data_IF_572305370502
#
_entry.id   IF_572305370502
#
_cell.length_a   1.000
_cell.length_b   1.000
_cell.length_c   1.000
_cell.angle_alpha   90.00
_cell.angle_beta   90.00
_cell.angle_gamma   90.00
#
_symmetry.space_group_name_H-M   'P 1'
#
loop_
_entity.id
_entity.type
_entity.pdbx_description
1 polymer ?
#
# COMPACT_ATOMS: atom_id res chain seq x y z
N UNK A 1 12.51 -15.12 -6.56
CA UNK A 1 12.88 -16.21 -4.82
C UNK A 1 12.99 -17.31 -5.26
N UNK A 2 11.30 -17.67 -5.80
CA UNK A 2 10.17 -18.82 -6.25
C UNK A 2 11.29 -19.79 -7.11
N UNK A 3 11.74 -19.29 -8.01
CA UNK A 3 12.95 -20.20 -8.82
C UNK A 3 14.24 -20.48 -8.62
N UNK A 4 14.87 -19.95 -7.23
CA UNK A 4 16.33 -19.98 -6.96
C UNK A 4 16.20 -21.34 -6.83
N UNK A 5 17.29 -21.91 -7.41
CA UNK A 5 17.89 -23.46 -7.08
C UNK A 5 18.45 -23.42 -5.44
N UNK A 6 18.75 -24.28 -4.71
CA UNK A 6 19.41 -25.10 -3.42
C UNK A 6 20.94 -24.00 -3.59
N UNK A 7 21.71 -23.42 -4.80
CA UNK A 7 22.53 -23.18 -4.44
C UNK A 7 22.64 -21.85 -5.07
N UNK A 8 21.91 -21.12 -5.42
CA UNK A 8 21.67 -19.46 -5.51
C UNK A 8 21.39 -19.33 -3.99
N UNK A 9 19.95 -19.70 -3.40
CA UNK A 9 19.37 -19.83 -2.25
C UNK A 9 20.85 -19.41 -1.49
N UNK A 10 21.36 -20.78 -1.43
CA UNK A 10 22.67 -20.74 0.11
C UNK A 10 23.35 -19.58 -0.52
N UNK A 11 23.77 -19.29 -1.88
CA UNK A 11 24.86 -17.84 -2.12
C UNK A 11 23.94 -17.06 -1.45
N UNK A 12 23.08 -16.70 -1.44
CA UNK A 12 22.31 -15.52 -1.15
C UNK A 12 22.02 -15.85 0.22
N UNK A 13 22.00 -16.41 0.63
CA UNK A 13 21.94 -16.70 2.49
C UNK A 13 23.84 -16.44 3.13
N UNK A 14 24.38 -16.57 2.68
CA UNK A 14 26.08 -16.65 2.89
C UNK A 14 26.33 -15.39 2.59
N UNK A 15 25.98 -14.38 1.65
CA UNK A 15 26.35 -13.12 1.49
C UNK A 15 25.63 -12.22 2.14
N UNK A 16 24.21 -12.48 2.14
CA UNK A 16 23.51 -11.63 3.35
C UNK A 16 24.12 -11.80 4.64
N UNK A 17 24.25 -13.34 5.35
CA UNK A 17 24.84 -13.78 6.38
C UNK A 17 26.46 -13.11 6.67
N UNK A 18 26.85 -12.90 5.83
CA UNK A 18 28.20 -11.92 5.72
C UNK A 18 27.83 -10.36 6.39
N UNK A 19 27.12 -10.02 5.48
CA UNK A 19 26.65 -8.96 5.49
C UNK A 19 26.53 -8.17 6.79
N UNK A 20 24.94 -8.94 7.30
CA UNK A 20 24.81 -8.47 8.73
C UNK A 20 26.14 -8.96 9.75
N UNK A 21 26.42 -9.94 9.42
CA UNK A 21 27.94 -9.70 10.71
C UNK A 21 28.46 -9.06 11.18
N UNK A 22 29.09 -7.95 9.65
CA UNK A 22 29.80 -7.04 9.42
C UNK A 22 29.11 -5.86 10.11
N UNK A 23 27.48 -5.47 9.75
CA UNK A 23 26.99 -4.35 10.16
C UNK A 23 26.67 -4.59 11.45
N UNK A 24 26.49 -5.88 12.14
CA UNK A 24 26.85 -5.83 13.44
C UNK A 24 28.13 -5.49 14.14
N UNK A 25 28.87 -5.87 13.70
CA UNK A 25 30.49 -5.82 14.18
C UNK A 25 30.67 -4.20 14.17
N UNK A 26 30.42 -3.18 12.91
CA UNK A 26 30.27 -2.05 12.66
C UNK A 26 29.78 -0.73 13.61
N UNK A 27 28.18 -1.27 13.44
CA UNK A 27 27.10 -0.36 13.92
C UNK A 27 27.14 -0.57 15.17
N UNK A 28 27.00 -1.93 16.59
CA UNK A 28 26.60 -2.63 17.86
C UNK A 28 25.29 -1.78 17.91
N UNK A 29 24.36 -2.54 17.27
CA UNK A 29 23.11 -2.51 17.53
C UNK A 29 22.42 -3.02 18.93
N UNK A 30 21.40 -2.05 19.46
CA UNK A 30 20.76 -2.53 20.74
C UNK A 30 19.49 -3.70 20.24
N UNK A 31 19.23 -4.05 18.90
CA UNK A 31 17.89 -4.29 18.61
C UNK A 31 18.07 -4.83 17.07
N UNK A 32 17.71 -5.41 16.52
CA UNK A 32 17.41 -6.28 15.07
C UNK A 32 15.63 -5.53 14.53
N UNK A 33 15.37 -4.88 13.71
CA UNK A 33 13.99 -4.47 13.08
C UNK A 33 13.99 -5.08 12.10
N UNK A 34 13.81 -6.32 11.73
CA UNK A 34 13.56 -6.91 10.20
C UNK A 34 12.06 -6.77 8.85
N UNK A 35 12.55 -6.88 8.41
CA UNK A 35 11.24 -6.66 7.63
C UNK A 35 10.77 -7.77 6.70
N UNK A 36 9.45 -8.37 6.57
CA UNK A 36 9.23 -9.44 6.28
C UNK A 36 9.81 -10.62 7.12
N UNK A 37 8.52 -11.60 7.49
CA UNK A 37 8.76 -13.07 8.01
C UNK A 37 9.86 -13.63 7.11
N UNK A 38 10.71 -13.86 6.37
CA UNK A 38 11.58 -14.46 5.17
C UNK A 38 12.95 -15.11 5.92
N UNK A 39 13.78 -15.28 4.81
CA UNK A 39 15.15 -15.67 5.03
C UNK A 39 16.14 -14.36 6.34
N UNK A 40 16.28 -13.19 5.61
CA UNK A 40 16.50 -12.54 6.10
C UNK A 40 16.43 -12.30 7.66
N UNK A 41 14.75 -12.18 8.31
CA UNK A 41 14.36 -12.57 9.63
C UNK A 41 14.87 -13.36 10.06
N UNK A 42 15.21 -14.70 9.44
CA UNK A 42 15.64 -16.04 9.73
C UNK A 42 16.99 -15.83 9.98
N UNK A 43 17.86 -15.07 9.38
CA UNK A 43 19.95 -14.60 9.62
C UNK A 43 19.49 -14.16 10.84
N UNK A 44 18.49 -12.93 11.22
CA UNK A 44 18.86 -11.86 12.20
C UNK A 44 18.06 -12.80 13.73
N UNK A 45 17.42 -14.08 13.93
CA UNK A 45 16.95 -14.68 14.57
C UNK A 45 17.79 -15.37 15.09
N UNK A 46 19.24 -15.33 14.32
CA UNK A 46 20.50 -16.63 14.68
C UNK A 46 21.17 -15.62 15.56
N UNK A 47 21.17 -13.94 15.69
CA UNK A 47 21.93 -13.05 16.33
C UNK A 47 21.18 -13.17 17.64
N UNK A 48 22.19 -13.10 18.50
CA UNK A 48 21.87 -12.86 20.13
C UNK A 48 21.72 -11.95 20.41
N UNK A 49 20.44 -10.95 19.82
CA UNK A 49 20.11 -9.42 19.70
C UNK A 49 18.45 -9.77 19.64
N UNK A 50 18.01 -8.87 20.66
CA UNK A 50 16.27 -8.24 20.26
C UNK A 50 15.93 -8.43 19.06
N UNK A 51 14.94 -9.10 18.18
CA UNK A 51 14.80 -8.96 17.26
C UNK A 51 12.98 -8.93 17.38
N UNK A 52 12.76 -8.14 16.49
CA UNK A 52 10.94 -7.44 16.01
C UNK A 52 11.20 -7.98 14.33
N UNK A 53 9.97 -8.37 14.24
CA UNK A 53 9.51 -8.28 12.70
C UNK A 53 8.27 -7.58 12.15
N UNK A 54 8.27 -7.24 11.08
CA UNK A 54 6.73 -6.32 10.83
C UNK A 54 6.57 -7.79 9.51
N UNK A 55 5.48 -8.00 9.50
CA UNK A 55 4.82 -8.89 8.64
C UNK A 55 4.24 -7.73 7.29
N UNK A 56 4.03 -7.79 6.25
CA UNK A 56 3.56 -6.64 5.16
C UNK A 56 2.74 -7.39 4.10
N UNK A 57 2.31 -8.85 4.56
CA UNK A 57 1.30 -9.74 3.89
C UNK A 57 2.22 -10.25 2.20
N UNK A 58 2.55 -9.51 1.66
CA UNK A 58 3.30 -10.49 0.70
C UNK A 58 4.41 -11.51 1.29
N UNK A 59 4.55 -11.84 2.78
CA UNK A 59 5.49 -12.65 3.34
C UNK A 59 4.39 -13.55 3.23
N UNK A 60 3.35 -14.02 3.94
CA UNK A 60 2.41 -14.53 4.18
C UNK A 60 1.88 -15.17 2.84
N UNK A 61 1.52 -13.96 1.91
CA UNK A 61 1.75 -15.10 0.30
C UNK A 61 2.14 -15.89 -0.10
N UNK A 62 3.72 -15.32 -0.13
CA UNK A 62 4.90 -16.18 -0.25
C UNK A 62 4.95 -17.46 0.24
N UNK A 63 4.54 -17.62 1.57
CA UNK A 63 4.64 -18.15 2.69
C UNK A 63 3.55 -19.98 2.08
N UNK A 64 2.12 -19.95 2.00
CA UNK A 64 1.54 -20.01 0.92
C UNK A 64 1.57 -20.48 -0.56
N UNK A 65 2.83 -19.74 -1.12
CA UNK A 65 2.92 -20.30 -2.50
C UNK A 65 4.39 -20.72 -2.33
N UNK A 66 5.13 -20.88 -1.33
CA UNK A 66 6.59 -21.47 -1.58
C UNK A 66 6.33 -21.98 -0.16
N UNK A 67 6.59 -23.31 0.13
CA UNK A 67 6.46 -23.73 1.60
C UNK A 67 7.49 -24.35 1.94
N UNK A 68 9.17 -24.22 1.48
CA UNK A 68 10.09 -24.00 1.72
C UNK A 68 10.39 -22.52 2.20
N UNK A 69 9.54 -21.48 1.82
CA UNK A 69 9.84 -20.85 2.95
C UNK A 69 9.07 -20.59 4.34
N UNK A 70 8.14 -21.49 4.50
CA UNK A 70 7.63 -21.28 5.57
C UNK A 70 8.64 -21.80 6.54
N UNK A 71 9.22 -22.74 6.51
CA UNK A 71 10.18 -23.14 8.34
C UNK A 71 10.92 -21.66 8.65
N UNK A 72 11.60 -21.28 7.05
CA UNK A 72 12.20 -19.70 7.50
C UNK A 72 11.63 -18.93 8.49
N UNK A 73 10.13 -18.65 7.95
CA UNK A 73 9.10 -17.74 8.36
C UNK A 73 8.76 -18.44 10.02
N UNK A 74 8.50 -19.15 10.71
CA UNK A 74 8.44 -19.96 11.43
C UNK A 74 9.43 -19.69 12.48
N UNK A 75 10.59 -20.43 12.10
CA UNK A 75 11.78 -19.99 12.99
C UNK A 75 12.31 -18.41 13.25
N UNK A 76 11.86 -17.72 12.12
CA UNK A 76 12.25 -16.09 12.15
C UNK A 76 11.16 -15.52 13.63
N UNK A 77 10.28 -16.14 13.25
CA UNK A 77 8.74 -15.23 14.13
C UNK A 77 9.21 -16.30 15.83
N UNK A 78 9.07 -17.89 15.61
CA UNK A 78 9.84 -17.87 17.10
C UNK A 78 11.19 -17.67 17.76
N UNK A 79 12.09 -17.38 17.08
CA UNK A 79 13.10 -16.38 17.69
C UNK A 79 12.81 -15.09 17.97
N UNK A 80 11.52 -14.40 17.21
CA UNK A 80 11.23 -13.12 17.37
C UNK A 80 10.94 -12.46 18.77
N UNK A 81 11.13 -11.39 19.87
CA UNK A 81 10.73 -11.02 20.59
C UNK A 81 8.81 -10.20 20.60
N UNK A 82 9.11 -9.97 18.94
CA UNK A 82 7.58 -9.29 19.02
C UNK A 82 7.14 -9.14 17.32
N UNK A 83 6.53 -9.44 17.02
CA UNK A 83 5.84 -9.54 15.50
C UNK A 83 4.83 -8.22 15.18
N UNK A 84 4.88 -7.28 14.08
CA UNK A 84 3.91 -6.24 13.93
C UNK A 84 3.41 -6.63 12.68
N UNK A 85 2.19 -6.29 12.87
CA UNK A 85 0.97 -6.75 12.01
C UNK A 85 0.46 -5.02 11.31
N UNK A 86 0.40 -5.48 9.91
CA UNK A 86 0.24 -3.59 9.33
C UNK A 86 -1.44 -2.99 9.62
N UNK A 87 -2.23 -4.55 9.32
CA UNK A 87 -3.79 -4.15 9.64
C UNK A 87 -4.15 -5.38 10.08
N UNK A 88 -5.47 -5.49 10.95
CA UNK A 88 -6.29 -6.33 11.23
C UNK A 88 -5.84 -7.73 10.36
N UNK A 89 -6.57 -7.76 9.38
CA UNK A 89 -6.77 -8.86 8.33
C UNK A 89 -5.47 -9.56 8.52
N UNK A 90 -3.57 -8.74 8.14
CA UNK A 90 -2.91 -8.80 8.17
C UNK A 90 -2.44 -10.01 9.65
N UNK A 91 -2.63 -8.93 10.24
CA UNK A 91 -2.83 -10.16 11.94
C UNK A 91 -3.46 -11.57 12.07
N UNK A 92 -4.33 -11.49 11.31
CA UNK A 92 -5.68 -12.49 11.34
C UNK A 92 -4.43 -13.98 10.07
N UNK A 93 -4.35 -13.58 9.59
CA UNK A 93 -3.67 -14.44 8.31
C UNK A 93 -2.04 -14.89 8.80
N UNK A 94 -1.51 -13.64 9.62
CA UNK A 94 -0.59 -14.41 10.56
C UNK A 94 -1.00 -15.56 11.38
N UNK A 95 -1.71 -15.45 11.89
CA UNK A 95 -2.45 -16.32 12.94
C UNK A 95 -1.95 -17.51 12.77
N UNK A 96 -3.33 -17.36 11.49
CA UNK A 96 -3.58 -18.78 11.08
C UNK A 96 -2.33 -19.69 10.20
N UNK A 97 -1.54 -18.73 9.57
CA UNK A 97 -0.23 -19.34 8.95
C UNK A 97 0.95 -19.61 9.83
N UNK A 98 1.26 -19.12 10.94
CA UNK A 98 2.57 -19.10 11.89
C UNK A 98 1.47 -18.47 13.60
N UNK A 99 1.43 -19.68 13.91
CA UNK A 99 0.56 -19.97 14.86
C UNK A 99 1.14 -19.68 16.51
N UNK A 100 2.55 -19.81 15.95
CA UNK A 100 3.58 -19.08 17.07
C UNK A 100 3.64 -17.59 17.47
N UNK A 101 3.50 -16.96 16.13
CA UNK A 101 2.97 -15.56 16.56
C UNK A 101 1.97 -14.86 17.43
N UNK A 102 0.89 -15.66 17.78
CA UNK A 102 -0.04 -15.07 18.59
C UNK A 102 -0.02 -14.48 19.66
N UNK A 103 0.80 -14.90 20.48
CA UNK A 103 1.33 -13.86 22.04
C UNK A 103 2.76 -13.32 21.79
N UNK A 104 3.30 -12.69 20.45
CA UNK A 104 4.28 -12.11 19.72
C UNK A 104 3.46 -10.79 18.95
N UNK A 105 2.21 -10.99 18.54
CA UNK A 105 1.51 -9.90 17.75
C UNK A 105 0.95 -8.41 18.34
N UNK A 106 1.48 -7.82 17.69
CA UNK A 106 1.19 -6.75 17.62
C UNK A 106 0.60 -5.60 16.37
N UNK A 107 -0.82 -4.71 16.90
CA UNK A 107 -1.06 -4.30 16.02
C UNK A 107 -0.62 -3.07 15.50
N UNK A 108 0.44 -2.86 14.41
CA UNK A 108 0.68 -1.65 14.34
C UNK A 108 0.85 -0.98 13.09
N UNK A 109 -0.63 -0.27 12.49
CA UNK A 109 -0.80 0.27 11.15
C UNK A 109 -0.14 1.56 10.55
N UNK A 110 0.64 0.71 9.46
CA UNK A 110 1.62 2.28 8.81
C UNK A 110 1.39 3.37 8.94
N UNK A 111 2.49 4.17 8.81
CA UNK A 111 2.26 5.53 8.69
C UNK A 111 2.85 6.41 6.93
N UNK A 112 2.10 7.50 7.02
CA UNK A 112 2.28 8.08 5.50
C UNK A 112 3.65 9.15 6.17
N UNK A 113 4.44 9.90 4.91
CA UNK A 113 4.76 10.46 5.05
C UNK A 113 4.51 12.01 4.82
N UNK A 114 4.12 12.68 6.10
CA UNK A 114 3.50 13.61 6.17
C UNK A 114 4.47 14.80 5.69
N UNK A 115 5.55 14.89 5.56
CA UNK A 115 6.69 15.92 5.06
C UNK A 115 6.38 15.93 3.34
N UNK A 116 5.94 14.87 2.65
CA UNK A 116 6.09 14.51 1.37
C UNK A 116 4.53 14.83 0.46
N UNK A 117 3.58 13.84 1.61
CA UNK A 117 1.88 13.99 0.82
C UNK A 117 1.61 15.19 2.12
N UNK A 118 0.67 15.64 1.05
CA UNK A 118 -0.18 17.04 2.35
C UNK A 118 -0.95 17.88 1.13
N UNK A 119 -2.13 18.23 1.52
CA UNK A 119 -3.05 19.63 0.97
C UNK A 119 -2.14 20.30 0.22
N UNK A 120 -1.96 20.70 -1.16
CA UNK A 120 -1.46 21.99 -1.83
C UNK A 120 -2.65 22.57 -2.79
N UNK A 121 -2.62 23.53 -3.30
CA UNK A 121 -3.34 23.49 -4.31
C UNK A 121 -2.60 23.66 -6.02
N UNK A 122 -2.99 23.40 -6.24
CA UNK A 122 -1.84 22.77 -7.96
C UNK A 122 -2.94 23.11 -9.14
N UNK A 123 -2.24 24.00 -9.71
CA UNK A 123 -2.82 24.17 -11.38
C UNK A 123 -2.73 22.82 -11.90
N UNK A 124 -3.93 22.67 -12.63
CA UNK A 124 -4.28 21.55 -13.37
C UNK A 124 -3.93 21.70 -14.44
N UNK A 125 -4.01 22.73 -15.16
CA UNK A 125 -3.47 22.93 -17.03
C UNK A 125 -1.99 22.92 -16.66
N UNK A 126 -1.45 23.51 -16.24
CA UNK A 126 -0.11 23.02 -16.09
C UNK A 126 0.45 21.95 -15.58
N UNK A 127 -0.11 21.42 -14.91
CA UNK A 127 -0.01 20.02 -14.35
C UNK A 127 -0.14 18.68 -15.37
N UNK A 128 -1.21 18.99 -16.19
CA UNK A 128 -1.34 18.39 -17.31
C UNK A 128 -1.22 18.42 -18.67
N UNK A 129 -0.27 19.95 -19.01
CA UNK A 129 0.37 20.26 -19.82
C UNK A 129 1.83 19.46 -19.70
N UNK A 130 2.31 19.12 -18.63
CA UNK A 130 3.67 18.67 -18.01
C UNK A 130 3.65 17.47 -18.41
N UNK A 131 1.99 16.43 -18.56
CA UNK A 131 1.79 15.11 -18.90
C UNK A 131 1.85 14.69 -20.09
N UNK A 132 1.72 15.99 -21.25
CA UNK A 132 1.23 15.75 -22.66
C UNK A 132 0.29 15.76 -22.86
N UNK A 133 -1.17 15.93 -21.62
CA UNK A 133 -2.37 15.60 -21.75
C UNK A 133 -2.74 17.09 -22.12
N UNK A 134 -4.46 17.23 -22.71
CA UNK A 134 -5.33 18.04 -22.68
C UNK A 134 -6.13 18.44 -21.53
N UNK A 135 -6.16 19.13 -20.95
CA UNK A 135 -7.38 19.58 -19.68
C UNK A 135 -7.94 20.03 -19.95
N UNK A 136 -9.54 20.46 -19.77
CA UNK A 136 -10.63 21.32 -20.25
C UNK A 136 -11.70 21.39 -18.99
N UNK A 137 -11.05 20.63 -17.88
CA UNK A 137 -11.92 20.87 -16.35
C UNK A 137 -13.03 19.82 -16.37
N UNK A 138 -12.55 18.57 -17.31
CA UNK A 138 -13.15 16.81 -16.81
C UNK A 138 -12.61 16.58 -15.08
N UNK A 139 -13.52 15.86 -14.90
CA UNK A 139 -12.98 15.11 -13.25
C UNK A 139 -12.12 13.99 -13.37
N UNK A 140 -11.43 14.29 -12.32
CA UNK A 140 -9.46 13.33 -13.18
C UNK A 140 -9.98 12.44 -11.68
N UNK A 141 -9.81 11.15 -12.23
CA UNK A 141 -10.09 10.04 -11.32
C UNK A 141 -8.37 9.76 -11.58
N UNK A 142 -7.80 8.77 -10.26
CA UNK A 142 -6.45 8.30 -10.26
C UNK A 142 -6.49 7.42 -9.56
N UNK A 143 -5.70 6.40 -10.19
CA UNK A 143 -5.15 5.24 -9.12
C UNK A 143 -3.93 5.22 -8.97
N UNK A 144 -3.08 4.75 -8.29
CA UNK A 144 -1.58 4.72 -7.76
C UNK A 144 -1.01 3.00 -7.51
N UNK A 145 -0.26 2.91 -8.36
CA UNK A 145 0.02 1.72 -8.00
C UNK A 145 1.24 0.60 -8.56
N UNK A 146 1.44 -0.75 -8.11
CA UNK A 146 1.92 -1.25 -8.64
C UNK A 146 0.57 -2.51 -9.99
N UNK A 147 1.17 -2.18 -11.21
CA UNK A 147 0.05 -3.40 -12.34
C UNK A 147 0.28 -4.30 -12.40
N UNK A 148 -0.43 -5.13 -10.91
CA UNK A 148 -0.54 -6.31 -10.69
C UNK A 148 -2.09 -6.98 -10.48
N UNK A 149 -2.06 -8.21 -11.07
CA UNK A 149 -3.57 -8.86 -11.10
C UNK A 149 -4.70 -8.43 -9.77
N UNK A 150 -3.33 -8.38 -8.38
CA UNK A 150 -4.64 -8.02 -7.29
C UNK A 150 -4.53 -7.18 -7.23
N UNK A 151 -4.25 -6.26 -7.77
CA UNK A 151 -4.44 -4.45 -7.57
C UNK A 151 -5.82 -4.10 -8.27
N UNK A 152 -6.90 -5.11 -9.59
CA UNK A 152 -7.65 -5.12 -10.13
C UNK A 152 -7.40 -4.14 -10.99
N UNK A 153 -6.54 -3.24 -11.90
CA UNK A 153 -6.93 -1.85 -12.60
C UNK A 153 -7.42 -2.61 -13.47
N UNK A 154 -7.19 -3.64 -14.19
CA UNK A 154 -8.37 -3.92 -14.99
C UNK A 154 -10.11 -3.84 -14.60
N UNK A 155 -10.61 -3.79 -13.16
CA UNK A 155 -11.98 -3.64 -12.81
C UNK A 155 -12.27 -2.00 -13.21
N UNK A 156 -11.07 -1.07 -13.28
CA UNK A 156 -10.90 0.05 -13.17
C UNK A 156 -11.09 0.93 -14.66
N UNK A 157 -10.58 -0.33 -15.47
CA UNK A 157 -10.45 0.31 -17.25
C UNK A 157 -12.04 -0.09 -17.07
N UNK A 158 -12.85 -1.24 -16.63
CA UNK A 158 -13.75 -1.29 -17.22
C UNK A 158 -15.48 -0.58 -16.65
N UNK A 159 -14.80 0.04 -15.49
CA UNK A 159 -15.88 1.08 -14.91
C UNK A 159 -15.46 2.18 -15.29
N UNK A 160 -14.49 2.42 -15.74
CA UNK A 160 -14.17 3.60 -16.76
C UNK A 160 -14.92 3.93 -17.89
N UNK A 161 -15.24 2.82 -18.92
CA UNK A 161 -16.13 2.42 -19.93
C UNK A 161 -17.74 2.62 -19.47
N UNK A 162 -18.04 2.23 -18.02
CA UNK A 162 -19.67 2.61 -17.47
C UNK A 162 -19.38 4.55 -17.91
N UNK A 163 -18.49 4.80 -17.02
CA UNK A 163 -18.56 6.41 -16.56
C UNK A 163 -18.02 7.10 -18.23
N UNK A 164 -17.67 6.99 -18.63
CA UNK A 164 -16.74 7.68 -20.26
C UNK A 164 -18.10 7.42 -21.08
N UNK A 165 -19.22 6.72 -20.83
CA UNK A 165 -19.90 6.57 -22.28
C UNK A 165 -21.76 7.61 -21.32
N UNK A 166 -21.19 8.30 -19.97
CA UNK A 166 -22.20 9.64 -19.62
C UNK A 166 -22.27 10.78 -20.15
N UNK A 167 -23.53 10.93 -21.03
CA UNK A 167 -23.08 12.54 -22.09
C UNK A 167 -23.16 13.58 -21.07
N UNK A 168 -23.27 13.95 -19.92
CA UNK A 168 -23.48 14.97 -19.07
C UNK A 168 -22.34 15.38 -18.69
N UNK A 169 -21.23 14.42 -18.38
CA UNK A 169 -19.82 14.91 -18.02
C UNK A 169 -18.63 14.17 -18.59
N UNK A 170 -17.82 15.00 -18.61
CA UNK A 170 -16.18 14.33 -19.33
C UNK A 170 -15.31 13.76 -17.96
N UNK A 171 -14.51 12.98 -18.16
CA UNK A 171 -13.63 12.36 -17.15
C UNK A 171 -12.72 12.29 -17.94
N UNK A 172 -11.66 12.28 -17.37
CA UNK A 172 -10.33 11.81 -17.47
C UNK A 172 -9.82 10.64 -16.47
N UNK A 173 -8.78 9.33 -16.74
CA UNK A 173 -8.51 8.34 -15.91
C UNK A 173 -6.76 8.80 -16.21
N UNK A 174 -6.51 8.65 -15.05
CA UNK A 174 -4.68 8.59 -14.47
C UNK A 174 -4.50 7.30 -14.05
N UNK A 175 -3.54 6.59 -14.65
CA UNK A 175 -3.27 5.26 -14.25
C UNK A 175 -1.95 5.04 -13.35
N UNK A 176 -1.35 5.57 -12.67
CA UNK A 176 0.12 5.22 -12.30
C UNK A 176 0.56 4.59 -11.76
N UNK A 177 1.65 4.02 -12.72
CA UNK A 177 2.49 2.86 -11.92
C UNK A 177 2.88 2.32 -12.72
N UNK A 178 3.45 1.08 -12.58
CA UNK A 178 3.84 -0.02 -13.94
C UNK A 178 3.92 -1.63 -13.15
N UNK A 179 4.14 -2.49 -13.73
CA UNK A 179 4.41 -4.27 -13.41
C UNK A 179 3.86 -5.07 -14.70
N UNK A 180 3.69 -6.40 -13.93
CA UNK A 180 3.84 -7.52 -15.16
C UNK A 180 1.81 -7.62 -15.97
N UNK A 181 1.30 -6.64 -15.34
CA UNK A 181 0.08 -6.53 -16.38
C UNK A 181 0.31 -5.09 -17.02
N UNK A 182 0.95 -4.67 -17.18
CA UNK A 182 1.09 -3.60 -18.46
C UNK A 182 0.55 -3.74 -19.68
N UNK A 183 1.30 -4.67 -20.16
CA UNK A 183 0.67 -5.48 -21.92
C UNK A 183 -0.97 -5.78 -21.78
N UNK A 184 -1.11 -6.73 -20.79
CA UNK A 184 -2.78 -7.12 -20.44
C UNK A 184 -3.01 -5.76 -20.42
N UNK A 185 -3.22 -5.28 -20.01
CA UNK A 185 -4.29 -3.56 -19.41
C UNK A 185 -4.36 -2.87 -20.53
N UNK A 186 -2.73 -2.84 -21.15
CA UNK A 186 -3.18 -2.11 -22.55
C UNK A 186 -3.85 -2.53 -23.46
N UNK A 187 -3.87 -4.00 -23.47
CA UNK A 187 -4.95 -4.18 -24.75
C UNK A 187 -6.40 -3.82 -24.17
N UNK A 188 -6.41 -4.50 -22.70
CA UNK A 188 -7.95 -4.42 -22.75
C UNK A 188 -8.51 -3.04 -22.98
N UNK A 189 -7.77 -1.93 -22.35
CA UNK A 189 -7.83 -0.68 -22.74
C UNK A 189 -8.31 -0.32 -23.98
N UNK A 190 -7.40 -0.75 -25.53
CA UNK A 190 -7.90 -0.68 -26.53
C UNK A 190 -9.16 -1.70 -26.69
N UNK A 191 -9.36 -2.73 -26.53
CA UNK A 191 -10.35 -3.95 -26.46
C UNK A 191 -11.77 -2.99 -25.97
N UNK A 192 -11.32 -2.36 -24.94
CA UNK A 192 -12.86 -1.37 -24.60
C UNK A 192 -12.92 -0.13 -25.55
N UNK A 193 -12.14 0.68 -26.13
CA UNK A 193 -12.36 1.74 -26.56
C UNK A 193 -12.50 3.13 -25.71
N UNK A 194 -11.55 3.02 -24.67
CA UNK A 194 -11.44 4.06 -23.98
C UNK A 194 -10.32 5.11 -24.45
N UNK A 195 -10.74 6.89 -24.12
CA UNK A 195 -10.42 7.93 -25.00
C UNK A 195 -9.67 8.29 -23.91
N UNK A 196 -10.02 8.64 -22.78
CA UNK A 196 -9.57 9.17 -22.14
C UNK A 196 -8.78 8.59 -20.00
N UNK A 197 -8.03 7.85 -20.50
CA UNK A 197 -7.61 6.79 -19.77
C UNK A 197 -6.54 6.85 -20.20
N UNK A 198 -5.41 7.23 -19.39
CA UNK A 198 -4.14 7.59 -19.71
C UNK A 198 -3.26 6.41 -18.76
N UNK A 199 -2.30 5.67 -18.98
CA UNK A 199 -0.87 5.11 -18.10
C UNK A 199 0.21 5.98 -17.97
N UNK A 200 0.46 6.93 -16.70
CA UNK A 200 1.56 7.68 -16.30
C UNK A 200 2.80 6.93 -16.39
N UNK A 201 2.89 5.45 -16.60
CA UNK A 201 4.24 4.71 -15.73
C UNK A 201 4.58 5.13 -14.11
N UNK A 202 5.71 4.75 -14.07
CA UNK A 202 6.16 5.03 -12.49
C UNK A 202 6.89 6.61 -12.29
N UNK A 203 5.70 7.09 -11.57
CA UNK A 203 6.15 8.67 -11.09
C UNK A 203 6.68 8.34 -9.52
N UNK A 204 7.54 9.87 -9.28
CA UNK A 204 8.39 9.90 -8.05
C UNK A 204 6.96 10.50 -7.12
N UNK A 205 7.47 10.39 -5.92
CA UNK A 205 6.60 11.03 -4.88
C UNK A 205 5.97 12.79 -4.85
N UNK A 206 6.94 13.08 -5.20
CA UNK A 206 6.75 14.75 -5.59
C UNK A 206 5.29 15.08 -6.68
N UNK A 207 5.60 14.20 -7.86
CA UNK A 207 4.82 13.77 -8.95
C UNK A 207 3.54 13.52 -8.50
N UNK A 208 3.64 12.33 -7.55
CA UNK A 208 1.99 11.63 -6.68
C UNK A 208 2.21 12.82 -6.14
N UNK A 209 2.40 13.18 -5.26
CA UNK A 209 1.51 14.51 -4.58
C UNK A 209 0.67 15.05 -4.93
N UNK A 210 1.38 15.33 -6.48
CA UNK A 210 0.73 16.80 -7.46
C UNK A 210 -0.44 15.67 -8.25
N UNK A 211 -0.49 14.83 -8.42
CA UNK A 211 -2.20 14.29 -8.70
C UNK A 211 -2.52 14.18 -7.77
N UNK A 212 -2.06 13.76 -6.76
CA UNK A 212 -3.34 13.45 -5.71
C UNK A 212 -3.87 14.51 -5.17
N UNK A 213 -3.16 15.92 -5.56
CA UNK A 213 -3.81 17.11 -5.05
C UNK A 213 -4.58 17.28 -6.32
N UNK A 214 -4.24 17.31 -7.44
CA UNK A 214 -4.85 17.57 -8.33
C UNK A 214 -6.20 16.88 -9.11
N UNK A 215 -6.03 15.75 -8.70
CA UNK A 215 -7.35 14.34 -8.83
C UNK A 215 -8.53 15.06 -7.83
N UNK A 216 -9.59 14.28 -8.39
CA UNK A 216 -11.14 14.49 -7.74
C UNK A 216 -11.60 13.38 -7.07
N UNK A 217 -11.06 12.15 -6.99
CA UNK A 217 -11.52 10.75 -6.74
C UNK A 217 -10.34 9.78 -6.84
N UNK A 218 -9.51 9.59 -6.17
CA UNK A 218 -8.87 8.44 -5.59
C UNK A 218 -9.24 6.78 -5.75
N UNK A 219 -9.23 6.24 -6.60
CA UNK A 219 -9.48 4.89 -6.72
C UNK A 219 -8.36 3.21 -6.74
N UNK A 220 -9.12 2.11 -5.69
CA UNK A 220 -8.40 1.19 -5.08
C UNK A 220 -9.10 0.13 -5.39
N UNK A 221 -9.36 -0.32 -6.26
CA UNK A 221 -9.95 -1.69 -6.93
C UNK A 221 -9.32 -3.45 -6.59
N UNK A 222 -8.22 -2.54 -5.61
CA UNK A 222 -7.92 -4.15 -5.07
C UNK A 222 -8.66 -5.89 -4.87
N UNK A 223 -8.27 -6.66 -5.41
CA UNK A 223 -8.53 -7.90 -4.99
C UNK A 223 -8.37 -8.41 -3.62
N UNK A 224 -7.01 -7.79 -3.28
CA UNK A 224 -6.35 -7.87 -2.36
C UNK A 224 -5.11 -7.21 -1.67
N UNK A 225 -5.51 -6.32 -0.46
CA UNK A 225 -4.85 -5.52 0.10
C UNK A 225 -4.29 -5.34 1.16
N UNK A 226 -2.92 -5.63 1.71
CA UNK A 226 -3.11 -5.71 2.83
C UNK A 226 -2.82 -4.56 4.12
N UNK A 227 -2.43 -3.29 3.35
CA UNK A 227 -2.93 -2.48 3.93
C UNK A 227 -3.60 -1.49 3.38
N UNK A 228 -2.66 -0.55 2.26
CA UNK A 228 -3.15 0.58 1.20
C UNK A 228 -1.99 1.79 1.69
N UNK A 229 -1.08 1.96 1.84
CA UNK A 229 -0.19 2.98 1.83
C UNK A 229 -0.82 3.86 1.00
N UNK A 230 -1.01 4.16 -0.45
CA UNK A 230 -1.26 4.90 -1.22
C UNK A 230 -2.48 6.09 -1.02
N UNK A 231 -3.66 5.05 -0.08
CA UNK A 231 -4.65 5.58 0.00
C UNK A 231 -4.39 6.33 1.04
N UNK A 232 -3.89 6.50 2.12
CA UNK A 232 -3.17 7.10 2.79
C UNK A 232 -2.93 8.39 2.60
N UNK A 233 -1.89 8.46 1.74
CA UNK A 233 -0.95 9.03 0.89
C UNK A 233 -1.78 9.66 -0.05
N UNK A 234 -3.10 9.62 -0.68
CA UNK A 234 -4.16 10.50 -1.74
C UNK A 234 -4.95 10.86 -0.01
N UNK A 235 -5.39 10.22 0.98
CA UNK A 235 -6.26 11.37 2.08
C UNK A 235 -5.08 12.03 2.75
N UNK A 236 -3.91 12.28 2.89
CA UNK A 236 -3.22 13.23 3.26
C UNK A 236 -3.29 14.54 2.47
N UNK A 237 -3.27 14.45 0.90
CA UNK A 237 -3.54 15.55 0.25
C UNK A 237 -5.04 15.44 -0.17
N UNK A 238 -6.21 15.22 0.70
CA UNK A 238 -7.32 15.56 0.87
C UNK A 238 -8.48 15.00 0.15
N UNK A 239 -7.41 14.16 -0.88
CA UNK A 239 -8.50 13.49 -1.94
C UNK A 239 -9.61 11.86 -1.29
N UNK A 240 -10.17 11.85 -1.50
CA UNK A 240 -11.40 10.90 -1.17
C UNK A 240 -11.29 9.83 -1.70
N UNK A 241 -11.59 8.26 -1.37
CA UNK A 241 -11.13 7.10 -1.87
C UNK A 241 -12.25 6.64 -1.86
N UNK A 242 -12.43 5.93 -3.42
CA UNK A 242 -13.13 4.79 -3.71
C UNK A 242 -12.37 3.57 -3.46
N UNK A 243 -12.36 2.18 -2.33
CA UNK A 243 -11.89 1.34 -2.53
C UNK A 243 -12.53 0.39 -2.34
N UNK A 244 -11.75 -0.98 -2.78
CA UNK A 244 -12.58 -2.36 -2.67
C UNK A 244 -12.60 -2.80 -0.85
N UNK A 245 -14.16 -3.51 -0.78
CA UNK A 245 -14.33 -3.75 0.88
C UNK A 245 -13.20 -5.16 0.89
N UNK A 246 -11.82 -4.87 0.70
CA UNK A 246 -11.00 -6.32 1.42
C UNK A 246 -9.28 -5.36 1.80
N UNK A 247 -9.06 -6.46 2.95
CA UNK A 247 -7.79 -6.46 3.30
C UNK A 247 -7.84 -5.35 4.77
N UNK A 248 -6.78 -4.38 4.66
CA UNK A 248 -7.11 -3.38 5.68
C UNK A 248 -7.29 -2.05 4.89
N UNK A 249 -8.46 -1.90 4.30
CA UNK A 249 -8.94 -1.00 3.52
C UNK A 249 -9.78 -0.43 4.49
N UNK A 250 -10.84 -1.43 5.11
CA UNK A 250 -11.67 -1.14 5.95
C UNK A 250 -11.86 -0.75 6.83
N UNK A 251 -10.58 -1.02 7.67
CA UNK A 251 -9.44 0.15 9.08
C UNK A 251 -9.78 1.32 9.14
N UNK A 252 -9.20 1.83 8.11
CA UNK A 252 -9.47 3.45 7.95
C UNK A 252 -10.42 4.12 6.81
N UNK A 253 -10.63 3.47 5.73
CA UNK A 253 -11.52 3.83 5.59
C UNK A 253 -13.10 3.97 5.46
N UNK A 254 -13.80 4.93 6.07
CA UNK A 254 -15.16 5.14 6.40
C UNK A 254 -15.76 6.43 5.43
N UNK A 255 -17.07 6.58 5.65
CA UNK A 255 -18.41 7.16 4.59
C UNK A 255 -17.78 9.17 4.93
N UNK A 256 -16.45 8.88 5.99
CA UNK A 256 -16.31 10.77 6.36
C UNK A 256 -15.14 11.00 4.82
N UNK A 257 -14.30 9.57 4.66
CA UNK A 257 -12.67 9.66 4.16
C UNK A 257 -13.31 8.97 2.11
N UNK A 258 -14.29 8.42 2.52
CA UNK A 258 -14.36 7.43 1.24
C UNK A 258 -15.47 6.50 1.12
N UNK A 259 -15.70 5.79 0.33
CA UNK A 259 -16.61 4.68 0.09
C UNK A 259 -16.25 3.15 -0.21
N UNK A 260 -16.06 2.63 0.25
CA UNK A 260 -15.84 0.75 0.14
C UNK A 260 -17.05 0.21 -0.76
N UNK A 261 -16.57 -1.11 -1.89
CA UNK A 261 -17.36 -0.96 -2.46
C UNK A 261 -16.52 -3.01 -2.47
N UNK A 262 -18.14 -3.68 -3.14
CA UNK A 262 -17.15 -5.01 -3.36
C UNK A 262 -16.27 -5.29 -4.19
N UNK A 263 -15.20 -5.93 -4.22
CA UNK A 263 -13.95 -6.09 -5.93
C UNK A 263 -15.14 -6.47 -6.81
N UNK A 264 -14.32 -6.29 -8.00
CA UNK A 264 -14.90 -6.46 -9.26
C UNK A 264 -16.29 -6.02 -9.54
N UNK A 265 -16.75 -5.69 -8.50
CA UNK A 265 -18.61 -4.55 -8.94
C UNK A 265 -18.20 -3.60 -9.79
N UNK A 266 -18.07 -3.40 -10.86
CA UNK A 266 -18.01 -2.18 -11.48
C UNK A 266 -18.99 -1.17 -11.74
N UNK A 267 -20.21 -1.55 -11.45
CA UNK A 267 -21.38 -1.02 -11.49
C UNK A 267 -21.63 -0.40 -10.29
N UNK A 268 -21.34 -1.33 -8.62
CA UNK A 268 -20.44 -0.48 -7.39
C UNK A 268 -19.70 0.64 -7.63
N UNK A 269 -18.85 0.61 -8.06
CA UNK A 269 -17.16 1.17 -8.56
C UNK A 269 -18.09 2.06 -9.13
N UNK A 270 -18.57 2.23 -10.00
CA UNK A 270 -19.19 2.99 -11.29
C UNK A 270 -20.29 4.28 -10.25
N UNK A 271 -21.34 3.78 -9.39
CA UNK A 271 -21.97 4.33 -8.63
C UNK A 271 -21.17 5.21 -7.14
N UNK A 272 -20.33 4.84 -6.82
CA UNK A 272 -19.62 5.45 -5.63
C UNK A 272 -18.33 6.35 -6.18
N UNK A 273 -17.60 6.65 -7.24
CA UNK A 273 -17.06 7.43 -8.01
C UNK A 273 -17.98 8.88 -8.25
N UNK A 274 -19.15 8.78 -8.91
CA UNK A 274 -20.18 9.08 -9.32
C UNK A 274 -20.69 9.96 -8.07
N UNK A 275 -20.79 9.46 -6.56
CA UNK A 275 -21.32 9.70 -6.02
C UNK A 275 -20.46 11.24 -5.00
N UNK A 276 -19.01 10.34 -4.83
CA UNK A 276 -17.62 11.05 -4.54
C UNK A 276 -17.68 12.57 -5.16
N UNK A 277 -17.91 12.33 -6.69
CA UNK A 277 -17.99 13.47 -7.27
C UNK A 277 -18.44 14.26 -6.97
N UNK A 278 -19.84 13.84 -6.99
CA UNK A 278 -21.20 14.85 -6.86
C UNK A 278 -20.61 15.44 -4.92
N UNK A 279 -20.51 14.69 -4.08
CA UNK A 279 -20.15 15.45 -2.78
C UNK A 279 -18.90 16.22 -3.04
N UNK A 280 -17.72 15.95 -3.73
CA UNK A 280 -16.87 17.09 -3.94
C UNK A 280 -17.11 18.44 -4.30
N UNK A 281 -18.54 18.64 -4.92
CA UNK A 281 -19.24 20.04 -4.85
C UNK A 281 -19.78 20.49 -4.24
N UNK A 282 -20.29 19.20 -3.36
CA UNK A 282 -21.42 20.09 -2.41
C UNK A 282 -20.83 19.94 -0.60
N UNK A 283 -20.20 19.81 -0.75
CA UNK A 283 -19.26 19.66 0.80
C UNK A 283 -17.79 20.05 0.52
N UNK A 284 -17.95 21.58 0.33
CA UNK A 284 -16.41 22.38 -0.14
C UNK A 284 -15.31 22.03 1.00
N UNK A 285 -15.73 21.89 2.26
CA UNK A 285 -14.55 21.54 3.84
C UNK A 285 -13.93 20.23 3.10
N UNK A 286 -14.77 19.28 2.86
CA UNK A 286 -14.52 17.46 2.69
C UNK A 286 -13.07 17.36 2.81
N UNK A 287 -12.06 17.87 1.83
CA UNK A 287 -10.46 17.75 1.66
C UNK A 287 -9.93 17.97 2.32
N UNK A 288 -10.08 19.18 3.69
CA UNK A 288 -9.65 19.72 4.37
C UNK A 288 -10.02 18.53 5.56
N UNK A 289 -11.44 17.94 5.68
CA UNK A 289 -11.86 16.77 6.76
C UNK A 289 -10.95 15.52 6.38
N UNK A 290 -10.86 15.31 5.29
CA UNK A 290 -9.62 14.10 4.68
C UNK A 290 -8.89 14.16 5.26
N UNK A 291 -7.66 14.96 4.51
CA UNK A 291 -6.32 15.42 5.29
C UNK A 291 -6.03 15.64 6.52
N UNK A 292 -7.24 16.67 7.33
CA UNK A 292 -6.96 16.15 8.39
C UNK A 292 -7.11 14.81 9.71
N UNK A 293 -7.97 14.18 8.83
CA UNK A 293 -8.55 12.60 9.28
C UNK A 293 -7.30 12.09 9.27
N UNK A 294 -6.58 11.70 7.91
CA UNK A 294 -5.30 11.06 7.65
C UNK A 294 -3.62 11.66 8.66
N UNK A 295 -3.36 13.15 8.61
CA UNK A 295 -2.37 13.47 9.68
C UNK A 295 -3.05 13.38 11.19
N UNK A 296 -4.20 13.02 11.78
CA UNK A 296 -4.29 12.81 12.87
C UNK A 296 -4.28 11.52 13.55
N UNK A 297 -4.04 10.39 12.11
CA UNK A 297 -4.37 9.11 12.65
C UNK A 297 -3.02 8.24 12.31
N UNK A 298 -2.47 9.09 11.07
CA UNK A 298 -1.53 7.96 10.32
C UNK A 298 -0.07 8.39 9.98
N UNK A 299 -0.02 9.89 10.91
CA UNK A 299 1.07 10.77 10.06
C UNK A 299 2.28 9.56 10.72
N UNK A 300 3.84 9.52 10.00
CA UNK A 300 4.78 8.70 9.84
C UNK A 300 5.29 9.17 11.52
N UNK A 301 5.15 10.45 12.34
CA UNK A 301 5.78 10.68 13.65
C UNK A 301 5.15 9.84 14.81
N UNK A 302 3.68 9.85 14.49
CA UNK A 302 3.16 9.03 15.37
C UNK A 302 3.59 7.17 15.29
N UNK A 303 3.45 7.08 13.90
CA UNK A 303 3.97 5.61 13.60
C UNK A 303 5.04 5.15 14.40
N UNK A 304 6.43 6.14 13.98
CA UNK A 304 7.37 5.88 14.66
C UNK A 304 7.53 6.22 16.23
N UNK A 305 6.68 7.11 16.56
CA UNK A 305 6.55 7.22 18.45
C UNK A 305 6.06 5.55 19.11
N UNK A 306 5.21 4.73 18.55
CA UNK A 306 4.77 3.64 18.51
C UNK A 306 6.03 2.80 18.36
N UNK A 307 6.39 2.54 17.52
CA UNK A 307 7.59 2.01 17.07
C UNK A 307 8.88 1.79 18.26
N UNK A 308 9.00 3.34 18.27
CA UNK A 308 10.11 3.49 19.45
C UNK A 308 9.60 2.92 20.87
N UNK A 309 8.52 2.76 21.18
CA UNK A 309 8.01 2.04 22.55
C UNK A 309 8.00 0.57 22.14
N UNK A 310 7.93 0.14 21.36
CA UNK A 310 7.67 -1.52 21.20
C UNK A 310 9.79 -1.92 21.29
N UNK A 311 10.24 -0.79 20.42
CA UNK A 311 11.65 -1.23 20.85
C UNK A 311 12.36 -1.08 22.43
N UNK A 312 11.79 -0.35 22.89
CA UNK A 312 12.40 -0.03 23.95
C UNK A 312 11.92 -1.05 24.85
N UNK A 313 10.55 -1.96 24.57
CA UNK A 313 10.22 -3.29 25.23
C UNK A 313 10.86 -3.99 25.28
N UNK A 314 10.68 -4.30 23.81
CA UNK A 314 12.12 -5.63 23.27
C UNK A 314 12.94 -5.50 23.85
N UNK A 315 13.96 -4.65 24.29
CA UNK A 315 15.17 -4.63 24.71
C UNK A 315 15.38 -4.99 26.41
N UNK A 316 13.64 -4.43 26.92
CA UNK A 316 14.05 -4.96 28.41
C UNK A 316 13.64 -6.49 28.17
N UNK A 317 12.60 -6.67 27.59
CA UNK A 317 12.38 -8.05 27.54
C UNK A 317 13.25 -9.01 27.13
N UNK A 318 14.16 -8.61 26.66
CA UNK A 318 15.22 -9.95 26.08
C UNK A 318 16.48 -9.82 27.17
N UNK A 319 16.74 -8.75 28.09
CA UNK A 319 17.49 -8.70 29.04
C UNK A 319 17.52 -9.09 30.44
N UNK A 320 15.69 -9.62 30.71
CA UNK A 320 15.57 -10.15 32.24
C UNK A 320 15.34 -11.51 31.76
#
# INVERSE_FOLDING_TARGET
>A
FADLGIGQLTRYLTAFSAALRQALQEFHPDIIHAQHAWCLSWLASLCNLPLVITIHGTDLMGCQKWPAFQSFAEEAVAGSIKVLAISADNRDLAIEQLPMATDKLLLLPNGYNEDIFYREEVDRETLFDSLDLSYRGEYVILFVGKLAAFKGVDTLLRTARRYERLADREFITLVAGDGEERESLSELHKQLGLRNTFFLGNQKQDELRRLYNAADVFVMPSRREPFGLVALEAMACGLPVVGSNEGGLPEFINSQVGTLVSPEDEEAFCAAILNELTRHHTEPERRDIIAHYASSNFAQAQFVAKLEQVYQRAVRDFSG
#
